data_IF_712842523817
#
_entry.id   IF_712842523817
#
_cell.length_a   1.000
_cell.length_b   1.000
_cell.length_c   1.000
_cell.angle_alpha   90.00
_cell.angle_beta   90.00
_cell.angle_gamma   90.00
#
_symmetry.space_group_name_H-M   'P 1'
#
loop_
_entity.id
_entity.type
_entity.pdbx_description
1 polymer ?
#
# COMPACT_ATOMS: atom_id res chain seq x y z
N UNK A 1 -9.99 -19.64 -5.56
CA UNK A 1 -8.74 -19.26 -6.21
C UNK A 1 -7.83 -18.47 -5.52
N UNK A 2 -6.96 -18.31 -5.17
CA UNK A 2 -5.81 -17.29 -4.80
C UNK A 2 -4.71 -16.72 -5.93
N UNK A 3 -4.99 -15.57 -6.56
CA UNK A 3 -3.80 -14.85 -7.47
C UNK A 3 -3.46 -13.69 -7.02
N UNK A 4 -1.92 -13.40 -7.06
CA UNK A 4 -1.86 -12.76 -6.86
C UNK A 4 -0.87 -11.56 -8.20
N UNK A 5 -1.31 -10.47 -8.38
CA UNK A 5 -0.42 -9.65 -9.68
C UNK A 5 0.63 -8.88 -8.77
N UNK A 6 2.02 -9.19 -9.31
CA UNK A 6 3.09 -8.38 -8.64
C UNK A 6 3.93 -7.40 -9.75
N UNK A 7 4.26 -6.74 -9.95
CA UNK A 7 5.72 -6.14 -10.66
C UNK A 7 6.90 -6.92 -10.24
N UNK A 8 7.64 -7.31 -11.09
CA UNK A 8 8.92 -7.80 -11.61
C UNK A 8 10.22 -7.07 -11.48
N UNK A 9 9.84 -5.97 -11.78
CA UNK A 9 10.93 -4.60 -12.27
C UNK A 9 10.58 -3.29 -11.01
N UNK A 10 10.58 -2.34 -11.86
CA UNK A 10 10.47 -1.08 -10.95
C UNK A 10 8.77 -0.79 -10.05
N UNK A 11 8.09 -1.53 -10.82
CA UNK A 11 6.00 -0.95 -10.73
C UNK A 11 5.28 -0.90 -11.70
N UNK A 12 6.12 -0.26 -12.88
CA UNK A 12 5.25 0.56 -13.45
C UNK A 12 5.07 -0.48 -15.09
N UNK A 13 4.56 -2.19 -14.86
CA UNK A 13 4.68 -2.91 -15.65
C UNK A 13 2.96 -2.69 -16.08
N UNK A 14 2.43 -1.70 -15.82
CA UNK A 14 1.11 -2.18 -16.23
C UNK A 14 -0.43 -2.36 -15.31
N UNK A 15 0.24 -3.00 -14.20
CA UNK A 15 -0.54 -4.12 -13.25
C UNK A 15 -2.06 -3.78 -12.93
N UNK A 16 -1.87 -2.57 -12.50
CA UNK A 16 -3.70 -1.87 -12.12
C UNK A 16 -4.22 -2.04 -13.59
N UNK A 17 -4.14 -2.70 -15.03
CA UNK A 17 -4.77 -2.56 -16.52
C UNK A 17 -5.08 -4.27 -16.01
N UNK A 18 -3.99 -5.04 -15.62
CA UNK A 18 -4.10 -6.46 -15.95
C UNK A 18 -4.91 -6.83 -14.57
N UNK A 19 -4.98 -5.95 -13.02
CA UNK A 19 -6.00 -5.96 -12.51
C UNK A 19 -7.29 -5.94 -12.92
N UNK A 20 -7.48 -4.69 -13.29
CA UNK A 20 -8.92 -3.85 -13.80
C UNK A 20 -9.43 -5.47 -14.97
N UNK A 21 -8.65 -5.94 -16.02
CA UNK A 21 -8.86 -6.78 -16.62
C UNK A 21 -9.30 -8.12 -16.00
N UNK A 22 -8.63 -8.22 -14.84
CA UNK A 22 -8.82 -9.89 -14.46
C UNK A 22 -10.00 -10.10 -13.09
N UNK A 23 -9.64 -8.97 -12.57
CA UNK A 23 -11.11 -8.66 -11.75
C UNK A 23 -12.73 -8.81 -11.98
N UNK A 24 -13.01 -9.05 -13.07
CA UNK A 24 -14.14 -9.44 -13.51
C UNK A 24 -14.61 -11.09 -12.88
N UNK A 25 -13.10 -11.70 -12.91
CA UNK A 25 -13.35 -13.31 -12.60
C UNK A 25 -13.04 -13.58 -11.30
N UNK A 26 -13.19 -12.62 -10.32
CA UNK A 26 -12.75 -12.68 -8.81
C UNK A 26 -13.40 -11.96 -8.21
N UNK A 27 -14.47 -12.39 -7.00
CA UNK A 27 -14.82 -12.19 -5.87
C UNK A 27 -14.83 -10.91 -5.08
N UNK A 28 -13.14 -10.61 -4.92
CA UNK A 28 -12.74 -9.90 -4.35
C UNK A 28 -11.36 -9.56 -4.62
N UNK A 29 -11.34 -8.21 -4.68
CA UNK A 29 -9.79 -7.55 -5.10
C UNK A 29 -9.34 -7.26 -3.71
N UNK A 30 -8.02 -7.49 -3.80
CA UNK A 30 -7.40 -6.93 -1.89
C UNK A 30 -5.92 -6.32 -2.09
N UNK A 31 -5.44 -5.40 -1.63
CA UNK A 31 -4.44 -4.31 -1.52
C UNK A 31 -3.90 -4.73 -0.29
N UNK A 32 -2.77 -5.07 -0.59
CA UNK A 32 -2.20 -6.35 1.17
C UNK A 32 -0.39 -5.36 1.60
N UNK A 33 -0.18 -4.29 0.53
CA UNK A 33 0.70 -3.55 0.99
C UNK A 33 0.91 -2.04 0.41
N UNK A 34 1.89 -1.26 0.91
CA UNK A 34 1.63 0.35 0.21
C UNK A 34 1.23 1.31 0.90
N UNK A 35 0.98 2.37 0.34
CA UNK A 35 0.12 3.01 0.63
C UNK A 35 -0.36 3.74 -1.32
N UNK A 36 -0.62 5.58 -0.86
CA UNK A 36 -1.00 6.21 -2.40
C UNK A 36 0.35 6.90 -2.65
N UNK A 37 2.04 5.77 -2.76
CA UNK A 37 3.06 6.34 -3.28
C UNK A 37 3.13 5.88 -4.91
N UNK A 38 1.97 4.61 -5.18
CA UNK A 38 1.91 4.72 -6.24
C UNK A 38 0.56 4.82 -7.03
N UNK A 39 0.52 5.14 -8.31
CA UNK A 39 -0.69 5.87 -9.19
C UNK A 39 -0.81 4.42 -10.55
N UNK A 40 -2.09 4.59 -10.65
CA UNK A 40 -2.14 3.65 -12.10
C UNK A 40 -3.57 4.08 -12.49
N UNK A 41 -3.64 4.14 -14.02
CA UNK A 41 -4.66 5.11 -14.57
C UNK A 41 -5.12 3.44 -14.92
N UNK A 42 -6.55 3.55 -14.85
CA UNK A 42 -8.02 2.50 -15.53
C UNK A 42 -8.45 3.61 -16.55
N UNK A 43 -9.16 2.87 -17.87
CA UNK A 43 -9.46 3.23 -18.73
C UNK A 43 -10.64 2.17 -18.99
N UNK A 44 -11.92 2.16 -18.70
CA UNK A 44 -13.39 1.65 -19.14
C UNK A 44 -14.43 1.98 -19.84
N UNK A 45 -15.16 1.51 -19.93
CA UNK A 45 -16.26 2.01 -20.29
C UNK A 45 -17.58 3.46 -19.36
N UNK A 46 -17.17 2.96 -18.29
CA UNK A 46 -16.88 4.04 -17.29
C UNK A 46 -16.60 5.45 -17.64
N UNK A 47 -15.22 5.53 -17.88
CA UNK A 47 -14.36 6.53 -17.88
C UNK A 47 -12.81 6.17 -17.73
N UNK A 48 -12.43 6.65 -17.47
CA UNK A 48 -10.48 7.49 -17.25
C UNK A 48 -10.68 7.68 -15.71
N UNK A 49 -9.97 6.57 -14.36
CA UNK A 49 -9.93 6.97 -13.26
C UNK A 49 -8.07 6.72 -12.81
N UNK A 50 -8.21 7.18 -12.18
CA UNK A 50 -6.52 7.28 -11.45
C UNK A 50 -6.85 6.86 -10.21
N UNK A 51 -6.46 5.95 -9.83
CA UNK A 51 -6.07 4.81 -8.73
C UNK A 51 -4.87 5.12 -7.95
N UNK A 52 -5.08 5.23 -6.76
CA UNK A 52 -3.81 5.16 -5.93
C UNK A 52 -4.20 4.24 -4.64
N UNK A 53 -4.92 4.65 -3.47
CA UNK A 53 -5.43 3.47 -2.54
C UNK A 53 -6.42 3.08 -2.74
N UNK A 54 -7.39 2.96 -3.92
CA UNK A 54 -8.27 2.12 -4.46
C UNK A 54 -7.73 0.73 -5.03
N UNK A 55 -8.26 -0.38 -4.77
CA UNK A 55 -7.75 -1.45 -5.33
C UNK A 55 -8.49 -1.55 -7.00
N UNK A 56 -8.07 -1.45 -7.83
CA UNK A 56 -8.80 -1.67 -9.37
C UNK A 56 -9.82 -2.14 -9.18
N UNK A 57 -10.46 -3.48 -8.47
CA UNK A 57 -11.99 -4.06 -8.50
C UNK A 57 -12.84 -2.89 -8.07
N UNK A 58 -12.67 -1.77 -7.52
CA UNK A 58 -13.62 -0.50 -6.93
C UNK A 58 -14.50 -0.04 -7.94
N UNK A 59 -13.95 -0.09 -9.43
CA UNK A 59 -14.82 0.12 -10.82
C UNK A 59 -15.74 -0.88 -10.70
N UNK A 60 -16.23 -2.01 -10.56
CA UNK A 60 -16.89 -3.02 -10.48
C UNK A 60 -18.09 -3.59 -9.41
N UNK A 61 -19.44 -2.96 -9.79
CA UNK A 61 -20.65 -3.16 -8.93
C UNK A 61 -20.55 -4.27 -8.01
N UNK A 62 -20.12 -5.58 -8.84
CA UNK A 62 -19.95 -6.60 -8.14
C UNK A 62 -18.92 -7.28 -7.32
N UNK A 63 -17.83 -6.74 -7.33
CA UNK A 63 -16.57 -6.81 -6.53
C UNK A 63 -16.68 -6.15 -5.59
N UNK A 64 -15.91 -7.22 -4.09
CA UNK A 64 -15.51 -6.43 -3.29
C UNK A 64 -14.32 -6.44 -3.29
N UNK A 65 -13.67 -5.05 -2.53
CA UNK A 65 -12.54 -4.62 -2.71
C UNK A 65 -12.07 -4.17 -0.80
N UNK A 66 -10.47 -4.83 -0.74
CA UNK A 66 -10.31 -5.28 0.38
C UNK A 66 -8.62 -4.43 0.91
N UNK A 67 -8.87 -3.22 1.75
CA UNK A 67 -7.51 -2.67 2.08
C UNK A 67 -6.87 -3.73 3.26
N UNK A 68 -5.83 -4.47 2.85
CA UNK A 68 -5.47 -5.15 3.86
C UNK A 68 -4.63 -4.86 5.23
N UNK A 69 -4.58 -5.72 6.26
CA UNK A 69 -3.46 -5.06 7.28
C UNK A 69 -2.10 -4.38 6.90
N UNK A 70 -1.53 -5.13 6.07
CA UNK A 70 -0.43 -4.49 5.18
C UNK A 70 -0.34 -3.44 4.90
N UNK A 71 -1.31 -2.35 4.52
CA UNK A 71 -1.39 -1.09 4.38
C UNK A 71 -1.17 -0.43 5.09
N UNK A 72 -0.29 1.07 4.55
CA UNK A 72 -0.56 2.14 5.04
C UNK A 72 -1.74 3.32 4.69
N UNK A 73 -2.27 3.67 5.07
CA UNK A 73 -3.59 4.32 4.45
C UNK A 73 -3.67 6.17 4.67
N UNK A 74 -3.46 6.86 3.91
CA UNK A 74 -3.60 8.37 3.69
C UNK A 74 -5.11 8.72 3.59
N UNK A 75 -5.64 8.43 4.74
CA UNK A 75 -7.07 8.84 4.74
C UNK A 75 -7.80 9.93 3.76
N UNK A 76 -6.70 11.37 3.85
CA UNK A 76 -6.75 12.21 3.38
C UNK A 76 -6.65 12.32 1.75
N UNK A 77 -5.98 11.51 1.60
CA UNK A 77 -5.53 11.46 0.12
C UNK A 77 -6.98 10.08 -0.45
N UNK A 78 -7.29 9.18 0.44
CA UNK A 78 -8.44 8.25 0.24
C UNK A 78 -10.24 8.86 -0.03
N UNK A 79 -10.40 10.10 0.84
CA UNK A 79 -11.71 10.70 1.18
C UNK A 79 -11.56 11.62 -0.15
N UNK A 80 -10.28 11.93 -0.31
CA UNK A 80 -10.69 13.10 -2.13
C UNK A 80 -10.64 12.08 -3.50
N UNK A 81 -9.82 10.40 -3.54
CA UNK A 81 -10.10 10.00 -4.49
C UNK A 81 -11.64 9.21 -4.17
N UNK A 82 -12.33 8.65 -3.28
CA UNK A 82 -13.40 7.94 -2.90
C UNK A 82 -14.61 9.33 -3.35
N UNK A 83 -14.00 10.49 -3.02
CA UNK A 83 -15.38 11.60 -3.83
C UNK A 83 -15.05 11.39 -5.42
N UNK A 84 -13.74 12.14 -6.27
CA UNK A 84 -13.54 11.64 -7.46
C UNK A 84 -14.67 9.99 -7.96
N UNK A 85 -14.45 9.29 -7.42
CA UNK A 85 -14.73 7.98 -8.03
C UNK A 85 -16.38 8.57 -7.66
N UNK A 86 -17.09 9.03 -6.63
CA UNK A 86 -18.74 9.00 -6.52
C UNK A 86 -18.54 9.83 -7.81
N UNK A 87 -18.01 11.12 -8.15
CA UNK A 87 -18.85 11.67 -8.62
C UNK A 87 -18.46 11.19 -10.37
N UNK A 88 -17.91 10.01 -10.44
CA UNK A 88 -17.38 9.54 -11.57
C UNK A 88 -18.71 7.96 -12.01
N UNK A 89 -19.64 8.55 -10.90
CA UNK A 89 -20.76 7.59 -11.31
C UNK A 89 -20.23 5.98 -10.33
N UNK A 90 -19.24 5.91 -9.06
CA UNK A 90 -18.89 4.91 -8.85
C UNK A 90 -19.47 4.34 -7.38
N UNK A 91 -20.45 3.60 -6.88
CA UNK A 91 -20.78 2.83 -5.54
C UNK A 91 -20.03 2.92 -4.72
N UNK A 92 -19.37 3.60 -3.67
CA UNK A 92 -18.71 3.01 -2.72
C UNK A 92 -19.31 3.07 -1.41
N UNK A 93 -19.27 1.63 -0.86
CA UNK A 93 -20.74 1.37 0.63
C UNK A 93 -19.42 0.80 1.56
N UNK A 94 -19.49 0.71 2.55
CA UNK A 94 -19.06 -0.75 3.33
C UNK A 94 -19.05 -2.11 2.96
N UNK A 95 -19.82 -2.30 2.15
CA UNK A 95 -20.52 -3.63 1.34
C UNK A 95 -19.65 -3.74 0.03
N UNK A 96 -19.24 -2.64 -0.71
CA UNK A 96 -17.79 -2.64 -1.92
C UNK A 96 -16.66 -2.43 -1.19
N UNK A 97 -16.67 -1.85 -0.09
CA UNK A 97 -15.09 -1.48 0.60
C UNK A 97 -14.62 -1.47 1.60
N UNK A 98 -13.64 -2.30 1.85
CA UNK A 98 -13.61 -3.23 3.60
C UNK A 98 -11.81 -2.71 3.82
N UNK A 99 -12.00 -2.11 5.31
CA UNK A 99 -10.66 -1.27 5.73
C UNK A 99 -10.03 -2.18 6.93
N UNK A 100 -9.31 -2.96 6.80
CA UNK A 100 -8.43 -3.75 8.24
C UNK A 100 -8.56 -2.96 8.98
N UNK A 101 -8.97 -3.31 9.89
CA UNK A 101 -8.47 -2.43 11.59
C UNK A 101 -7.56 -2.41 12.10
N UNK A 102 -6.62 -3.28 11.42
CA UNK A 102 -5.18 -3.54 11.85
C UNK A 102 -4.35 -2.28 10.86
N UNK A 103 -4.67 -2.13 9.55
CA UNK A 103 -4.27 -0.99 8.84
C UNK A 103 -3.65 0.45 9.30
N UNK A 104 -2.51 0.34 8.78
CA UNK A 104 -1.69 1.88 9.87
C UNK A 104 -2.68 3.31 9.14
N UNK A 105 -2.86 4.70 9.77
CA UNK A 105 -3.32 5.17 9.65
C UNK A 105 -1.90 6.11 8.91
N UNK A 106 -1.84 6.49 8.26
CA UNK A 106 -0.93 7.56 7.19
C UNK A 106 -0.87 9.06 7.72
N UNK A 107 -0.75 9.23 9.18
CA UNK A 107 -0.78 10.82 9.53
C UNK A 107 0.08 11.44 8.52
N UNK A 108 -0.73 13.22 8.53
CA UNK A 108 0.25 14.38 8.02
C UNK A 108 1.60 14.16 8.94
N UNK A 109 1.90 14.13 9.99
CA UNK A 109 3.68 14.43 10.13
C UNK A 109 3.96 13.06 9.85
N UNK A 110 3.89 12.15 9.09
CA UNK A 110 4.61 11.12 8.21
C UNK A 110 4.93 11.74 7.19
N UNK A 111 4.02 12.52 6.56
CA UNK A 111 4.36 13.26 5.70
C UNK A 111 5.60 14.36 5.76
N UNK A 112 5.26 15.10 6.68
CA UNK A 112 6.31 16.14 7.39
C UNK A 112 7.96 15.27 7.64
N UNK A 113 8.30 14.02 8.03
CA UNK A 113 8.96 13.56 8.76
C UNK A 113 9.54 13.37 7.26
N UNK A 114 9.34 12.30 6.12
CA UNK A 114 9.58 12.42 4.69
C UNK A 114 10.20 13.39 4.07
N UNK A 115 9.54 14.72 3.96
CA UNK A 115 9.99 15.94 3.45
C UNK A 115 11.23 16.30 4.03
N UNK A 116 11.05 16.28 5.69
CA UNK A 116 12.58 16.43 6.53
C UNK A 116 13.45 15.92 6.02
N UNK A 117 13.34 14.51 6.09
CA UNK A 117 14.83 13.19 6.10
C UNK A 117 15.64 13.68 4.70
N UNK A 118 14.07 13.94 3.56
CA UNK A 118 14.49 13.82 2.26
C UNK A 118 15.49 15.10 2.45
N UNK A 119 14.92 16.39 2.69
CA UNK A 119 15.97 17.80 2.94
C UNK A 119 17.20 17.49 3.46
N UNK A 120 17.15 16.81 4.40
CA UNK A 120 18.05 16.95 5.56
C UNK A 120 19.33 15.97 4.37
N UNK A 121 19.53 15.15 3.48
CA UNK A 121 19.86 14.13 2.58
C UNK A 121 20.29 15.49 1.75
N UNK A 122 19.90 16.24 1.32
CA UNK A 122 20.56 16.89 0.18
C UNK A 122 20.69 16.21 -0.91
N UNK A 123 21.78 15.93 -1.39
CA UNK A 123 22.70 15.43 -2.40
C UNK A 123 22.66 13.43 -2.58
N UNK A 124 22.28 13.03 -0.93
CA UNK A 124 22.23 12.09 -0.85
C UNK A 124 20.78 11.18 -0.65
N UNK A 125 19.89 12.44 -1.41
CA UNK A 125 18.13 11.54 -1.70
C UNK A 125 18.05 10.04 -1.72
N UNK A 126 16.85 9.47 -1.15
CA UNK A 126 16.66 8.21 -1.43
C UNK A 126 15.55 8.27 -2.97
N UNK A 127 14.66 9.43 -2.74
CA UNK A 127 13.94 9.93 -3.67
C UNK A 127 12.79 9.85 -3.84
N UNK A 128 12.33 9.73 -2.21
CA UNK A 128 11.12 9.41 -1.74
C UNK A 128 10.11 10.12 -2.42
N UNK A 129 8.90 9.52 -2.50
CA UNK A 129 7.89 10.02 -2.79
C UNK A 129 6.71 11.31 -1.96
N UNK A 130 7.81 11.53 -0.88
CA UNK A 130 7.29 12.39 -0.04
C UNK A 130 5.76 11.71 0.52
N UNK A 131 5.15 10.81 0.53
CA UNK A 131 3.87 10.89 0.87
C UNK A 131 3.91 9.59 2.37
N UNK A 132 5.48 10.11 2.82
CA UNK A 132 5.48 9.67 4.64
C UNK A 132 5.07 7.71 4.03
N UNK A 133 4.97 7.25 3.31
CA UNK A 133 4.82 5.47 3.71
C UNK A 133 6.28 4.91 4.53
N UNK A 134 7.69 5.14 4.12
CA UNK A 134 8.38 4.36 5.12
C UNK A 134 8.47 4.64 6.50
N UNK A 135 8.52 6.45 7.16
CA UNK A 135 7.97 6.89 8.51
C UNK A 135 6.42 6.07 8.86
N UNK A 136 5.87 5.81 7.95
CA UNK A 136 4.29 5.29 8.53
C UNK A 136 5.04 3.65 8.71
N UNK A 137 5.16 3.02 8.02
CA UNK A 137 5.96 1.63 8.33
C UNK A 137 6.60 1.75 9.55
N UNK A 138 7.78 2.35 9.63
CA UNK A 138 9.16 2.61 10.76
C UNK A 138 7.98 2.40 12.01
N UNK A 139 6.72 3.67 12.20
CA UNK A 139 5.91 3.52 12.92
C UNK A 139 5.70 2.59 13.61
N UNK A 140 4.36 1.49 12.51
CA UNK A 140 3.95 0.04 12.81
C UNK A 140 5.11 -0.54 13.52
N UNK A 141 6.46 -0.81 12.89
CA UNK A 141 7.15 -1.82 13.86
C UNK A 141 7.73 -1.19 15.02
N UNK A 142 8.27 0.33 15.42
CA UNK A 142 8.38 0.86 16.46
C UNK A 142 7.02 1.05 17.89
N UNK A 143 5.77 0.16 16.92
CA UNK A 143 4.41 -0.08 17.73
C UNK A 143 3.81 1.61 18.37
N UNK A 144 4.48 2.95 17.41
CA UNK A 144 4.15 3.88 17.32
C UNK A 144 3.20 4.37 16.40
N UNK A 145 2.42 3.60 15.90
CA UNK A 145 1.39 3.59 14.77
C UNK A 145 -0.05 4.18 15.44
N UNK A 146 -0.66 5.16 14.49
CA UNK A 146 -2.31 4.23 15.03
C UNK A 146 -2.72 3.58 14.00
N UNK A 147 -3.66 2.62 14.48
CA UNK A 147 -4.41 1.77 13.13
C UNK A 147 -5.69 2.02 13.03
N UNK A 148 -6.18 2.31 11.70
CA UNK A 148 -7.80 2.20 11.32
C UNK A 148 -9.09 1.98 12.41
N UNK A 149 -8.80 0.58 13.28
CA UNK A 149 -9.39 -0.07 14.80
C UNK A 149 -9.66 1.19 15.27
N UNK A 150 -8.64 2.11 15.99
CA UNK A 150 -8.56 2.71 16.46
C UNK A 150 -9.56 4.12 16.78
N UNK A 151 -10.25 4.21 15.29
CA UNK A 151 -11.71 5.33 14.89
C UNK A 151 -12.85 4.66 15.85
N UNK A 152 -13.04 3.84 16.31
CA UNK A 152 -14.32 3.19 17.05
C UNK A 152 -14.11 3.50 18.26
N UNK A 153 -12.97 4.48 19.08
CA UNK A 153 -12.87 5.09 20.45
C UNK A 153 -12.03 6.43 19.97
N UNK A 154 -12.44 7.21 19.74
CA UNK A 154 -12.07 8.55 19.80
C UNK A 154 -11.34 9.29 20.92
N UNK A 155 -12.02 9.16 21.52
CA UNK A 155 -10.75 9.58 23.29
C UNK A 155 -9.73 8.91 23.58
N UNK A 156 -9.73 7.32 23.54
CA UNK A 156 -8.87 6.53 23.56
C UNK A 156 -7.33 7.10 22.51
N UNK A 157 -8.38 6.98 21.28
CA UNK A 157 -7.42 7.37 20.08
C UNK A 157 -6.71 8.47 20.66
N UNK A 158 -7.53 10.05 20.61
CA UNK A 158 -6.49 11.50 21.51
C UNK A 158 -5.72 11.46 22.51
N UNK A 159 -6.12 10.20 23.09
CA UNK A 159 -4.66 10.30 24.54
C UNK A 159 -4.20 9.28 24.24
N UNK A 160 -3.87 8.22 23.28
CA UNK A 160 -2.80 7.50 22.48
C UNK A 160 -2.13 8.48 21.57
N UNK A 161 -2.52 9.23 20.82
CA UNK A 161 -1.85 10.26 19.81
C UNK A 161 -1.32 11.39 20.37
N UNK A 162 -1.92 11.83 21.82
CA UNK A 162 -0.65 12.51 22.92
C UNK A 162 0.02 11.66 23.13
N UNK A 163 0.35 10.76 23.97
CA UNK A 163 1.74 9.99 23.76
C UNK A 163 2.48 9.76 22.36
N UNK A 164 2.28 9.59 21.42
CA UNK A 164 2.92 9.38 20.20
C UNK A 164 3.84 10.61 19.67
N UNK A 165 2.75 11.98 19.85
CA UNK A 165 2.99 13.32 19.64
C UNK A 165 4.37 13.49 20.57
N UNK A 166 4.29 13.36 21.82
CA UNK A 166 5.19 13.86 22.68
C UNK A 166 6.62 12.63 22.22
N UNK A 167 6.60 12.11 21.59
CA UNK A 167 7.89 11.14 21.09
C UNK A 167 8.11 11.67 19.85
N UNK A 168 7.40 12.07 18.72
CA UNK A 168 7.43 12.57 17.35
C UNK A 168 7.97 14.00 17.76
N UNK A 169 7.64 14.79 18.77
CA UNK A 169 8.23 15.65 18.98
C UNK A 169 9.43 16.21 19.32
N UNK A 170 10.22 15.48 20.38
CA UNK A 170 11.62 14.48 20.68
C UNK A 170 12.18 15.35 18.90
N UNK A 171 11.93 14.50 17.97
CA UNK A 171 12.68 14.20 16.80
C UNK A 171 12.63 15.50 16.21
N UNK A 172 11.53 16.09 15.78
CA UNK A 172 10.72 17.27 14.70
C UNK A 172 11.09 18.30 15.30
N UNK A 173 11.22 18.25 16.59
CA UNK A 173 12.28 19.91 17.15
C UNK A 173 13.18 19.96 17.50
N UNK A 174 13.82 18.29 18.18
CA UNK A 174 15.41 18.59 18.42
C UNK A 174 16.34 18.08 17.31
N UNK A 175 15.87 17.43 16.49
CA UNK A 175 16.18 16.57 15.99
C UNK A 175 16.50 17.29 14.17
N UNK A 176 15.38 18.11 14.01
CA UNK A 176 15.15 18.37 12.78
C UNK A 176 14.70 20.21 12.66
N UNK A 177 14.98 20.55 13.94
CA UNK A 177 14.54 22.16 14.21
C UNK A 177 13.31 22.86 13.56
N UNK A 178 11.88 21.57 13.57
CA UNK A 178 11.15 22.40 13.13
C UNK A 178 9.85 22.86 14.34
N UNK A 179 8.65 22.92 14.17
CA UNK A 179 7.51 23.56 14.77
C UNK A 179 7.36 22.37 15.93
N UNK A 180 6.69 22.20 16.58
CA UNK A 180 6.09 20.99 17.11
C UNK A 180 5.02 20.74 16.45
N UNK A 181 4.33 19.50 16.22
CA UNK A 181 2.97 18.85 15.76
C UNK A 181 2.20 18.90 16.44
N UNK A 182 1.29 19.79 16.54
CA UNK A 182 -0.33 20.21 17.41
C UNK A 182 -0.97 19.24 17.58
N UNK A 183 -1.31 18.54 18.48
CA UNK A 183 -2.24 17.64 18.71
C UNK A 183 -3.83 18.01 18.69
N UNK A 184 -4.19 19.21 18.53
CA UNK A 184 -6.02 19.87 18.31
C UNK A 184 -6.03 19.70 17.03
N UNK A 185 -4.52 20.17 16.07
CA UNK A 185 -4.71 20.08 14.58
C UNK A 185 -4.43 18.29 14.05
N UNK A 186 -3.91 17.77 14.76
CA UNK A 186 -3.96 16.60 14.14
C UNK A 186 -5.22 15.39 14.42
N UNK A 187 -6.15 15.87 15.86
CA UNK A 187 -7.47 15.28 16.00
C UNK A 187 -8.17 16.30 14.56
N UNK A 188 -7.96 17.18 14.51
CA UNK A 188 -9.01 18.02 13.31
C UNK A 188 -9.15 16.89 12.13
N UNK A 189 -7.92 16.88 11.90
CA UNK A 189 -7.88 16.26 10.63
C UNK A 189 -8.40 15.00 10.61
N UNK A 190 -8.05 13.99 11.34
CA UNK A 190 -8.62 12.60 11.66
C UNK A 190 -10.06 12.84 11.89
N UNK A 191 -10.78 13.74 12.37
CA UNK A 191 -12.30 14.23 12.36
C UNK A 191 -12.66 14.33 11.05
N UNK A 192 -12.11 14.84 10.42
CA UNK A 192 -12.16 15.44 8.44
C UNK A 192 -12.13 14.41 7.74
N UNK A 193 -10.91 13.44 7.97
CA UNK A 193 -10.84 12.63 7.02
C UNK A 193 -10.24 11.24 7.33
N UNK A 194 -10.25 11.06 8.84
CA UNK A 194 -10.16 9.49 9.17
C UNK A 194 -11.91 9.22 9.63
N UNK A 195 -12.47 9.63 10.34
CA UNK A 195 -13.59 9.34 10.76
C UNK A 195 -15.08 8.99 9.58
N UNK A 196 -14.75 9.88 8.65
CA UNK A 196 -15.52 9.31 7.64
C UNK A 196 -15.39 7.77 7.19
N UNK A 197 -14.51 7.15 7.83
CA UNK A 197 -13.88 5.93 7.09
C UNK A 197 -14.57 4.98 8.20
N UNK A 198 -15.02 5.36 9.61
CA UNK A 198 -15.01 4.82 10.58
C UNK A 198 -16.06 2.98 10.23
N UNK A 199 -17.06 3.38 9.44
CA UNK A 199 -18.02 2.38 9.03
C UNK A 199 -17.52 1.05 7.90
N UNK A 200 -16.39 1.69 7.09
CA UNK A 200 -15.68 0.64 6.39
C UNK A 200 -14.52 -0.29 7.19
N UNK A 201 -14.52 0.34 8.56
CA UNK A 201 -13.30 -1.20 9.22
C UNK A 201 -13.90 -2.17 10.13
N UNK A 202 -13.41 -2.93 9.40
CA UNK A 202 -13.79 -4.67 9.86
C UNK A 202 -12.09 -4.91 10.36
N UNK A 203 -12.51 -6.50 10.74
CA UNK A 203 -11.70 -7.59 10.80
C UNK A 203 -11.87 -8.52 9.56
N UNK A 204 -10.61 -7.54 8.22
CA UNK A 204 -10.34 -8.06 7.15
C UNK A 204 -9.90 -9.40 7.58
N UNK A 205 -9.33 -10.17 8.17
CA UNK A 205 -8.96 -11.61 8.12
C UNK A 205 -9.85 -12.66 8.56
N UNK A 206 -10.90 -12.36 9.38
CA UNK A 206 -12.24 -12.85 9.41
C UNK A 206 -13.24 -12.63 7.81
N UNK A 207 -13.35 -11.69 7.57
CA UNK A 207 -13.91 -11.48 6.43
C UNK A 207 -13.42 -12.78 5.37
N UNK A 208 -11.98 -12.31 5.45
CA UNK A 208 -11.30 -13.27 4.20
C UNK A 208 -11.37 -14.58 4.16
N UNK A 209 -11.23 -14.77 5.59
CA UNK A 209 -11.50 -16.09 5.75
C UNK A 209 -12.72 -16.93 5.33
N UNK A 210 -13.87 -16.24 6.01
CA UNK A 210 -14.98 -16.89 5.66
C UNK A 210 -14.72 -16.70 3.99
N UNK A 211 -14.47 -15.85 3.30
CA UNK A 211 -14.47 -16.03 1.96
C UNK A 211 -13.89 -17.01 1.00
N UNK A 212 -12.78 -17.84 1.48
CA UNK A 212 -12.09 -18.73 1.00
C UNK A 212 -12.90 -19.86 1.30
N UNK A 213 -13.24 -19.86 2.62
CA UNK A 213 -14.19 -20.79 3.14
C UNK A 213 -15.15 -21.37 2.25
N UNK A 214 -16.14 -20.16 1.94
CA UNK A 214 -17.23 -20.16 0.89
C UNK A 214 -16.60 -20.35 -0.47
N UNK A 215 -15.42 -20.68 -1.02
CA UNK A 215 -14.59 -20.81 -2.10
C UNK A 215 -14.34 -19.77 -3.22
N UNK A 216 -14.79 -18.50 -2.78
CA UNK A 216 -14.67 -17.06 -3.67
C UNK A 216 -13.48 -16.89 -3.53
N UNK A 217 -13.46 -16.40 -5.17
CA UNK A 217 -11.74 -16.05 -5.97
C UNK A 217 -11.69 -14.68 -5.42
N UNK A 218 -9.62 -14.54 -5.10
CA UNK A 218 -8.98 -13.70 -4.58
C UNK A 218 -8.22 -13.39 -5.29
N UNK A 219 -7.97 -11.69 -5.43
CA UNK A 219 -7.36 -11.20 -6.52
C UNK A 219 -6.17 -10.26 -5.57
N UNK A 220 -4.73 -10.63 -5.62
CA UNK A 220 -3.90 -9.72 -4.84
C UNK A 220 -3.36 -8.74 -5.51
N UNK A 221 -3.80 -7.19 -5.03
CA UNK A 221 -3.02 -6.05 -5.90
C UNK A 221 -1.81 -5.50 -5.51
N UNK A 222 -0.66 -6.18 -6.10
CA UNK A 222 0.30 -5.22 -5.28
C UNK A 222 0.71 -3.95 -5.84
N UNK A 223 1.94 -3.14 -5.03
CA UNK A 223 2.01 -1.88 -5.48
C UNK A 223 3.54 -1.93 -5.93
N UNK A 224 3.96 -1.18 -6.89
CA UNK A 224 5.31 -1.11 -7.01
C UNK A 224 6.48 -2.83 -7.36
N UNK A 225 7.46 -3.27 -7.27
CA UNK A 225 8.16 -4.43 -8.26
C UNK A 225 8.79 -4.61 -7.27
N UNK A 226 9.53 -6.01 -7.37
CA UNK A 226 10.38 -6.62 -6.93
C UNK A 226 11.95 -6.09 -6.56
N UNK A 227 12.18 -4.80 -7.44
CA UNK A 227 13.59 -3.92 -7.35
C UNK A 227 13.10 -3.08 -6.00
N UNK A 228 12.18 -2.98 -5.34
CA UNK A 228 11.65 -1.99 -4.52
C UNK A 228 11.42 -2.70 -3.72
N UNK A 229 11.48 -3.81 -3.17
CA UNK A 229 11.18 -4.77 -1.90
C UNK A 229 11.75 -4.11 -0.92
N UNK A 230 11.78 -4.28 -0.11
CA UNK A 230 12.06 -3.91 1.23
C UNK A 230 13.82 -4.24 1.57
N UNK A 231 13.08 -6.49 1.42
CA UNK A 231 13.79 -6.90 1.83
C UNK A 231 14.92 -7.19 0.74
N UNK A 232 14.53 -7.50 -0.43
CA UNK A 232 14.94 -8.15 -1.66
C UNK A 232 15.27 -7.12 -2.76
N UNK A 233 15.20 -6.55 -2.59
CA UNK A 233 15.11 -4.53 -3.62
C UNK A 233 16.43 -4.50 -3.65
N UNK A 234 16.56 -3.39 -4.14
CA UNK A 234 17.94 -2.63 -4.12
C UNK A 234 17.85 -1.48 -2.85
N UNK A 235 18.18 -2.21 -2.03
CA UNK A 235 18.63 -1.41 -0.99
C UNK A 235 19.34 -0.35 -0.68
N UNK A 236 19.60 1.02 -0.27
CA UNK A 236 18.55 1.71 0.72
C UNK A 236 16.96 2.21 -0.57
N UNK A 237 17.48 2.09 -1.93
CA UNK A 237 16.63 3.07 -2.98
C UNK A 237 15.10 2.08 -2.85
N UNK A 238 14.54 1.64 -1.72
CA UNK A 238 13.21 0.60 -1.61
C UNK A 238 11.93 1.36 -1.09
N UNK A 239 10.99 0.66 -1.43
CA UNK A 239 9.76 1.22 -0.62
C UNK A 239 9.92 0.57 0.77
N UNK A 240 9.34 1.25 1.32
CA UNK A 240 9.20 0.42 3.42
C UNK A 240 8.31 -0.72 3.33
N UNK A 241 7.52 -1.56 2.22
CA UNK A 241 6.95 -2.37 2.52
C UNK A 241 7.41 -3.81 1.04
N UNK A 242 6.94 -4.36 1.58
CA UNK A 242 7.47 -5.68 0.63
C UNK A 242 6.47 -6.10 -0.23
N UNK A 243 7.24 -6.03 -1.94
CA UNK A 243 6.08 -6.02 -2.62
C UNK A 243 6.36 -7.15 -3.94
N UNK A 244 6.39 -8.21 -3.22
CA UNK A 244 7.03 -9.88 -4.02
C UNK A 244 5.23 -10.33 -3.17
N UNK A 245 5.19 -11.00 -4.50
CA UNK A 245 3.77 -12.23 -3.94
C UNK A 245 3.63 -13.11 -2.66
N UNK A 246 4.96 -13.06 -2.17
CA UNK A 246 5.44 -14.31 -1.14
C UNK A 246 4.22 -13.53 0.06
N UNK A 247 4.61 -12.15 -0.06
CA UNK A 247 3.84 -11.08 1.16
C UNK A 247 2.43 -11.11 0.95
N UNK A 248 2.01 -11.12 -0.48
CA UNK A 248 0.49 -10.82 -0.33
C UNK A 248 -0.54 -11.79 0.70
N UNK A 249 -0.19 -13.00 1.34
CA UNK A 249 -1.25 -13.34 2.32
C UNK A 249 -0.71 -13.17 3.49
N UNK A 250 0.29 -13.07 4.12
CA UNK A 250 0.68 -11.72 5.22
C UNK A 250 -0.28 -10.70 5.50
N UNK A 251 0.49 -9.86 4.31
CA UNK A 251 0.21 -8.10 4.06
C UNK A 251 -1.63 -8.23 3.99
N UNK A 252 -2.25 -9.46 3.37
CA UNK A 252 -3.85 -9.47 3.43
C UNK A 252 -4.63 -9.68 4.64
N UNK A 253 -3.76 -10.35 5.86
CA UNK A 253 -4.11 -10.80 7.37
C UNK A 253 -4.20 -12.42 6.90
N UNK A 254 -4.40 -12.81 5.89
CA UNK A 254 -4.69 -14.75 5.63
C UNK A 254 -3.37 -15.42 5.87
N UNK A 255 -2.35 -15.37 6.52
CA UNK A 255 -1.35 -16.24 6.39
C UNK A 255 -0.89 -17.61 6.42
N UNK A 256 -2.51 -18.30 6.91
CA UNK A 256 -2.67 -19.41 6.64
C UNK A 256 -3.20 -19.89 5.65
N UNK A 257 -3.72 -18.93 4.52
CA UNK A 257 -4.52 -19.65 3.56
C UNK A 257 -3.06 -20.54 2.61
N UNK A 258 -4.25 -21.53 2.48
CA UNK A 258 -3.15 -22.83 1.68
C UNK A 258 -3.48 -22.13 0.38
N UNK A 259 -1.82 -22.36 -0.22
CA UNK A 259 -1.96 -22.20 -2.11
C UNK A 259 -2.19 -23.34 -2.86
N UNK A 260 -3.21 -24.22 -2.75
CA UNK A 260 -3.65 -25.26 -3.35
C UNK A 260 -3.23 -25.40 -4.62
N UNK A 261 -2.75 -24.22 -5.70
CA UNK A 261 -2.64 -23.99 -6.78
C UNK A 261 -1.55 -23.06 -7.48
N UNK A 262 -0.54 -22.63 -6.77
CA UNK A 262 0.93 -22.06 -7.21
C UNK A 262 2.19 -23.04 -7.27
N UNK A 263 2.17 -24.32 -7.39
CA UNK A 263 3.08 -24.97 -8.60
C UNK A 263 3.47 -24.31 -9.49
N UNK A 264 3.09 -22.98 -9.27
CA UNK A 264 4.11 -22.49 -10.48
C UNK A 264 6.03 -23.38 -10.61
N UNK A 265 5.52 -24.56 -10.91
CA UNK A 265 7.68 -24.62 -11.06
C UNK A 265 7.89 -23.51 -12.21
N UNK A 266 8.71 -23.06 -11.87
CA UNK A 266 9.47 -21.99 -12.61
C UNK A 266 9.49 -22.56 -14.20
N UNK A 267 9.17 -22.49 -15.70
CA UNK A 267 9.22 -22.35 -16.37
C UNK A 267 10.75 -22.69 -16.26
N UNK A 268 11.86 -23.16 -17.44
CA UNK A 268 13.38 -22.72 -17.63
C UNK A 268 13.48 -21.60 -17.83
N UNK A 269 12.16 -20.93 -18.82
CA UNK A 269 12.69 -19.59 -18.80
C UNK A 269 12.60 -18.24 -17.76
N UNK A 270 11.44 -18.60 -17.19
CA UNK A 270 11.38 -17.97 -15.75
C UNK A 270 12.35 -17.77 -14.61
N UNK A 271 12.94 -18.99 -14.72
CA UNK A 271 14.46 -19.18 -13.88
C UNK A 271 15.54 -18.46 -15.01
N UNK A 272 15.34 -18.87 -15.61
CA UNK A 272 16.66 -17.80 -16.25
C UNK A 272 16.14 -16.04 -16.31
N UNK A 273 14.97 -15.91 -16.40
CA UNK A 273 14.79 -14.61 -16.21
C UNK A 273 15.10 -13.70 -14.99
N UNK A 274 15.06 -15.32 -13.64
CA UNK A 274 15.10 -14.49 -11.99
C UNK A 274 16.51 -14.58 -12.23
N UNK A 275 17.32 -15.39 -12.72
CA UNK A 275 18.24 -15.50 -12.51
C UNK A 275 19.19 -13.66 -13.50
N UNK A 276 18.82 -13.40 -14.55
CA UNK A 276 18.49 -12.63 -14.81
C UNK A 276 18.52 -11.23 -14.16
N UNK A 277 17.40 -11.27 -13.67
CA UNK A 277 17.15 -9.91 -13.01
C UNK A 277 18.06 -9.82 -11.29
N UNK A 278 18.78 -10.88 -11.26
CA UNK A 278 19.96 -11.39 -10.30
C UNK A 278 21.02 -10.69 -10.41
N UNK A 279 21.78 -10.90 -11.81
CA UNK A 279 22.68 -10.50 -12.71
C UNK A 279 22.28 -8.85 -12.84
N UNK A 280 21.42 -8.03 -13.22
CA UNK A 280 20.79 -6.79 -13.61
C UNK A 280 21.03 -6.26 -12.03
N UNK A 281 20.22 -6.40 -11.21
CA UNK A 281 20.60 -6.01 -9.89
C UNK A 281 21.85 -5.67 -9.29
N UNK A 282 22.68 -7.12 -9.26
CA UNK A 282 23.80 -6.65 -9.46
C UNK A 282 24.59 -5.68 -9.90
N UNK A 283 24.37 -5.27 -11.29
CA UNK A 283 25.20 -4.68 -12.17
C UNK A 283 24.64 -3.19 -11.63
N UNK A 284 23.63 -3.13 -11.42
CA UNK A 284 22.72 -1.61 -10.91
C UNK A 284 24.09 -1.43 -9.47
N UNK A 285 23.67 -2.15 -8.38
CA UNK A 285 24.67 -1.70 -7.23
C UNK A 285 26.18 -1.84 -7.05
N UNK A 286 27.02 -2.16 -8.27
CA UNK A 286 27.95 -2.05 -8.42
C UNK A 286 28.65 -0.95 -9.38
N UNK A 287 27.54 0.03 -10.02
CA UNK A 287 27.22 1.05 -11.03
C UNK A 287 27.87 0.79 -12.08
N UNK A 288 27.90 -0.44 -12.73
CA UNK A 288 27.97 -0.48 -14.40
C UNK A 288 26.92 -0.52 -15.32
N UNK A 289 25.39 -0.13 -14.83
CA UNK A 289 24.41 0.04 -15.29
C UNK A 289 23.99 1.02 -14.97
N UNK A 290 23.43 1.96 -15.50
CA UNK A 290 22.49 3.00 -15.29
C UNK A 290 20.91 2.85 -14.94
N UNK A 291 20.25 2.91 -13.89
CA UNK A 291 18.89 2.29 -13.45
C UNK A 291 18.00 2.91 -15.03
N UNK A 292 17.99 4.05 -15.33
CA UNK A 292 17.24 5.18 -15.92
C UNK A 292 17.60 4.29 -17.50
N UNK A 293 18.35 3.58 -17.76
CA UNK A 293 18.47 2.88 -19.29
C UNK A 293 18.27 2.22 -19.37
N UNK A 294 17.79 1.20 -18.05
CA UNK A 294 17.29 0.02 -18.37
C UNK A 294 15.81 -0.37 -18.71
N UNK A 295 15.35 0.26 -20.24
CA UNK A 295 14.21 0.11 -20.35
C UNK A 295 13.64 -1.59 -20.75
N UNK A 296 12.48 -2.00 -19.52
CA UNK A 296 11.50 -3.36 -20.26
C UNK A 296 12.05 -5.05 -20.05
N UNK A 297 11.57 -5.50 -19.24
CA UNK A 297 10.95 -6.27 -19.74
C UNK A 297 9.35 -6.79 -19.24
N UNK A 298 8.65 -6.72 -20.30
CA UNK A 298 7.18 -6.76 -19.69
C UNK A 298 7.11 -8.66 -19.40
N UNK A 299 6.33 -9.39 -18.77
CA UNK A 299 5.87 -10.77 -18.23
C UNK A 299 4.75 -10.62 -18.52
N UNK A 300 4.21 -10.88 -19.50
CA UNK A 300 2.89 -11.81 -19.49
C UNK A 300 2.62 -13.14 -18.55
#
# INVERSE_FOLDING_TARGET
>A
MLTSIVGINWGDEGKGRMVDLLSQKYDVVVRYQGGNNAGHTVINDKGKFVLNLMPSGILRDETVNVLGPGMVIDTEHMFHEVERLRDGGITITPEHLKISDKAVICMPYHKLLDCLEEDRLADKKFGSTRRGISPAYSDKYMKKALRMGELADRDALKARLADILEWKNLFVVNGYHHDPIDLDEMMDWIDTYAMPFKDYVCDTTDYLSEAIEDNKSLLFEAQLGALRDIDYGIYPYTSGSSTIAAYAPIGAGIPEARRENVALEPSPEQVRMVAELGRRADAIRSGSVDPASDNMLVVT
#
